data_IF_387747149909
#
_entry.id   IF_387747149909
#
_cell.length_a   1.000
_cell.length_b   1.000
_cell.length_c   1.000
_cell.angle_alpha   90.00
_cell.angle_beta   90.00
_cell.angle_gamma   90.00
#
_symmetry.space_group_name_H-M   'P 1'
#
loop_
_entity.id
_entity.type
_entity.pdbx_description
1 polymer ?
#
# COMPACT_ATOMS: atom_id res chain seq x y z
N UNK A 1 41.86 35.12 -50.22
CA UNK A 1 42.31 36.36 -50.05
C UNK A 1 44.19 35.88 -50.30
N UNK A 2 44.20 36.36 -51.72
CA UNK A 2 45.95 35.86 -51.99
C UNK A 2 46.71 37.33 -52.05
N UNK A 3 48.11 37.16 -51.29
CA UNK A 3 48.89 38.09 -51.36
C UNK A 3 50.33 37.19 -51.70
N UNK A 4 51.13 38.42 -52.45
CA UNK A 4 52.07 38.03 -53.10
C UNK A 4 53.48 38.63 -52.62
N UNK A 5 54.22 38.15 -52.01
CA UNK A 5 55.64 39.01 -51.43
C UNK A 5 56.65 38.32 -52.38
N UNK A 6 58.00 38.96 -52.83
CA UNK A 6 58.90 38.17 -53.40
C UNK A 6 58.37 37.44 -54.47
N UNK A 7 57.59 37.37 -55.21
CA UNK A 7 57.11 36.76 -56.51
C UNK A 7 56.75 35.36 -55.95
N UNK A 8 56.36 34.88 -54.64
CA UNK A 8 55.66 33.94 -54.00
C UNK A 8 54.50 33.96 -53.66
N UNK A 9 53.76 33.01 -53.80
CA UNK A 9 51.72 33.45 -53.38
C UNK A 9 51.75 32.92 -52.81
N UNK A 10 50.61 33.39 -51.50
CA UNK A 10 50.37 32.57 -50.63
C UNK A 10 48.62 32.70 -50.65
N UNK A 11 47.65 31.39 -50.58
CA UNK A 11 46.52 31.89 -50.96
C UNK A 11 45.65 31.02 -49.21
N UNK A 12 45.48 32.43 -48.44
CA UNK A 12 44.71 32.40 -47.06
C UNK A 12 43.31 31.75 -47.51
N UNK A 13 43.29 30.61 -47.17
CA UNK A 13 41.85 30.41 -47.07
C UNK A 13 40.87 30.52 -45.69
N UNK A 14 39.90 31.16 -45.27
CA UNK A 14 39.31 31.44 -44.27
C UNK A 14 37.88 30.38 -44.22
N UNK A 15 37.82 29.56 -42.92
CA UNK A 15 36.19 29.33 -43.03
C UNK A 15 35.91 29.75 -42.16
N UNK A 16 34.52 30.08 -42.09
CA UNK A 16 33.45 29.99 -41.00
C UNK A 16 32.45 29.43 -41.02
N UNK A 17 32.04 28.85 -40.16
CA UNK A 17 30.71 28.33 -39.55
C UNK A 17 29.85 28.98 -39.05
N UNK A 18 28.51 29.37 -39.27
CA UNK A 18 27.32 30.03 -38.73
C UNK A 18 26.66 28.40 -37.98
N UNK A 19 26.53 28.37 -36.84
CA UNK A 19 25.95 27.63 -36.20
C UNK A 19 24.40 28.68 -35.67
N UNK A 20 23.66 28.46 -36.32
CA UNK A 20 22.28 29.02 -36.37
C UNK A 20 21.51 28.34 -35.07
N UNK A 21 20.83 29.33 -34.03
CA UNK A 21 20.72 28.97 -33.02
C UNK A 21 19.31 28.28 -33.19
N UNK A 22 19.03 27.07 -31.67
CA UNK A 22 17.68 25.97 -32.10
C UNK A 22 17.12 26.58 -31.53
N UNK A 23 15.53 26.28 -32.20
CA UNK A 23 14.35 26.39 -31.78
C UNK A 23 14.09 26.55 -30.39
N UNK A 24 13.49 27.76 -29.84
CA UNK A 24 12.72 27.09 -28.13
C UNK A 24 11.77 26.34 -27.96
N UNK A 25 11.85 25.53 -27.14
CA UNK A 25 11.81 24.37 -26.67
C UNK A 25 9.79 25.24 -26.51
N UNK A 26 9.15 23.47 -26.64
CA UNK A 26 7.79 23.86 -26.15
C UNK A 26 7.53 23.82 -24.21
N UNK A 27 6.18 24.88 -24.08
CA UNK A 27 6.38 25.25 -22.95
C UNK A 27 5.97 24.04 -21.77
N UNK A 28 6.64 23.78 -20.67
CA UNK A 28 6.06 23.07 -20.13
C UNK A 28 5.24 23.11 -19.44
N UNK A 29 4.49 21.93 -19.09
CA UNK A 29 2.84 21.13 -17.92
C UNK A 29 3.26 21.93 -16.46
N UNK A 30 2.52 22.56 -15.71
CA UNK A 30 2.42 22.84 -14.45
C UNK A 30 1.48 21.60 -13.63
N UNK A 31 1.42 21.62 -12.67
CA UNK A 31 0.54 21.26 -11.98
C UNK A 31 -0.81 21.63 -11.38
N UNK A 32 -1.97 21.32 -11.81
CA UNK A 32 -3.01 22.52 -10.98
C UNK A 32 -3.61 21.81 -10.18
N UNK A 33 -3.43 20.71 -9.74
CA UNK A 33 -4.41 19.82 -8.71
C UNK A 33 -3.70 18.37 -8.25
N UNK A 34 -4.61 18.00 -6.72
CA UNK A 34 -3.73 16.85 -6.56
C UNK A 34 -5.05 16.37 -6.13
N UNK A 35 -5.49 14.64 -6.40
CA UNK A 35 -6.15 13.87 -6.04
C UNK A 35 -5.82 12.70 -5.33
N UNK A 36 -6.94 12.74 -4.09
CA UNK A 36 -6.48 11.14 -3.26
C UNK A 36 -7.70 10.71 -3.09
N UNK A 37 -7.59 9.52 -3.28
CA UNK A 37 -8.44 8.50 -2.73
C UNK A 37 -7.91 7.04 -2.29
N UNK A 38 -9.24 6.80 -1.57
CA UNK A 38 -8.64 5.49 -0.29
C UNK A 38 -9.77 4.13 -0.73
N UNK A 39 -9.26 3.17 -0.57
CA UNK A 39 -10.42 1.74 -0.35
C UNK A 39 -9.64 1.05 0.41
N UNK A 40 -10.46 0.13 0.56
CA UNK A 40 -10.00 -0.78 1.39
C UNK A 40 -10.22 -2.31 1.12
N UNK A 41 -8.74 -3.47 1.38
CA UNK A 41 -9.45 -4.78 0.52
C UNK A 41 -8.44 -5.67 1.43
N UNK A 42 -8.76 -6.92 1.62
CA UNK A 42 -8.39 -7.91 1.67
C UNK A 42 -6.90 -8.48 1.27
N UNK A 43 -6.71 -8.23 0.02
CA UNK A 43 -5.13 -8.17 -0.54
C UNK A 43 -4.77 -6.83 -0.27
N UNK A 44 -3.31 -6.96 0.25
CA UNK A 44 -2.55 -6.40 0.78
C UNK A 44 -1.10 -5.97 -0.69
N UNK A 45 -1.27 -6.87 -1.68
CA UNK A 45 0.01 -6.75 -2.89
C UNK A 45 -1.10 -6.07 -3.83
N UNK A 46 -2.04 -6.61 -4.39
CA UNK A 46 -2.18 -5.79 -5.65
C UNK A 46 -3.60 -4.43 -5.02
N UNK A 47 -3.37 -3.31 -5.99
CA UNK A 47 -4.41 -2.35 -6.18
C UNK A 47 -5.68 -3.04 -6.05
N UNK A 48 -7.10 -2.19 -5.51
CA UNK A 48 -8.78 -2.46 -5.31
C UNK A 48 -8.29 -1.71 -6.92
N UNK A 49 -9.13 -2.50 -7.57
CA UNK A 49 -9.60 -2.01 -9.12
C UNK A 49 -11.10 -1.50 -9.22
N UNK A 50 -11.91 -1.59 -7.37
CA UNK A 50 -12.95 -0.56 -6.92
C UNK A 50 -12.80 0.03 -6.00
N UNK A 51 -14.23 0.65 -5.69
CA UNK A 51 -14.48 0.89 -3.91
C UNK A 51 -13.65 2.25 -3.37
N UNK A 52 -13.00 3.41 -4.87
CA UNK A 52 -11.93 4.17 -4.35
C UNK A 52 -13.24 5.57 -3.73
N UNK A 53 -12.96 6.45 -3.07
CA UNK A 53 -13.67 6.97 -2.58
C UNK A 53 -12.67 8.37 -1.94
N UNK A 54 -13.32 9.61 -2.84
CA UNK A 54 -12.02 10.43 -1.77
C UNK A 54 -12.43 10.76 -0.35
N UNK A 55 -13.36 10.31 0.26
CA UNK A 55 -13.79 10.10 2.07
C UNK A 55 -12.87 9.07 2.42
N UNK A 56 -11.96 9.21 3.48
CA UNK A 56 -11.57 7.64 4.16
C UNK A 56 -12.86 6.97 4.75
N UNK A 57 -12.36 5.85 4.11
CA UNK A 57 -13.53 4.61 4.97
C UNK A 57 -12.88 4.30 6.08
N UNK A 58 -14.41 3.56 7.01
CA UNK A 58 -13.85 2.98 8.84
C UNK A 58 -13.16 2.22 8.19
N UNK A 59 -11.49 2.23 9.22
CA UNK A 59 -10.54 1.05 9.16
C UNK A 59 -11.59 -0.37 9.85
N UNK A 60 -10.89 -1.62 9.22
CA UNK A 60 -11.53 -3.01 9.28
C UNK A 60 -10.16 -3.76 9.71
N UNK A 61 -10.83 -4.13 11.08
CA UNK A 61 -9.74 -4.51 10.96
C UNK A 61 -9.13 -6.15 10.09
N UNK A 62 -7.88 -6.35 10.27
CA UNK A 62 -6.96 -7.30 9.51
C UNK A 62 -7.14 -7.09 8.16
N UNK A 63 -7.69 -5.76 7.63
CA UNK A 63 -7.73 -5.50 6.09
C UNK A 63 -6.63 -4.53 5.83
N UNK A 64 -6.12 -4.30 4.83
CA UNK A 64 -5.65 -3.03 3.98
C UNK A 64 -6.42 -1.67 3.79
N UNK A 65 -5.60 -0.82 4.29
CA UNK A 65 -6.39 0.71 3.72
C UNK A 65 -5.11 1.00 2.35
N UNK A 66 -5.84 0.93 1.16
CA UNK A 66 -5.05 1.68 0.02
C UNK A 66 -5.42 3.21 -0.06
N UNK A 67 -4.12 4.18 -0.13
CA UNK A 67 -4.66 5.25 -0.63
C UNK A 67 -4.05 5.67 -2.53
N UNK A 68 -4.25 5.66 -3.17
CA UNK A 68 -4.16 6.47 -4.22
C UNK A 68 -3.66 7.91 -4.46
N UNK A 69 -2.95 8.52 -4.91
CA UNK A 69 -2.53 10.06 -5.57
C UNK A 69 -2.13 9.90 -6.72
N UNK A 70 -3.12 11.03 -7.48
CA UNK A 70 -2.44 11.19 -9.30
C UNK A 70 -2.05 13.42 -8.76
N UNK A 71 -1.38 13.77 -9.97
CA UNK A 71 -1.47 15.21 -10.19
C UNK A 71 -2.49 15.33 -11.61
N UNK A 72 -3.37 16.78 -11.26
CA UNK A 72 -3.46 17.07 -12.38
C UNK A 72 -3.07 17.96 -13.36
N UNK A 73 -2.77 18.54 -14.14
CA UNK A 73 -1.73 18.90 -14.97
C UNK A 73 -2.86 20.56 -15.59
N UNK A 74 -2.02 21.40 -16.13
CA UNK A 74 -2.46 22.68 -16.67
C UNK A 74 -3.13 22.30 -17.62
N UNK A 75 -3.00 21.15 -18.58
CA UNK A 75 -3.50 20.96 -19.68
C UNK A 75 -4.71 19.95 -20.20
N UNK A 76 -4.74 19.65 -18.00
CA UNK A 76 -5.93 18.79 -18.10
C UNK A 76 -6.14 17.61 -18.19
N UNK A 77 -4.81 17.23 -18.40
CA UNK A 77 -3.97 15.49 -18.01
C UNK A 77 -3.63 15.38 -17.05
N UNK A 78 -3.53 13.98 -16.63
CA UNK A 78 -3.04 13.22 -15.76
C UNK A 78 -1.82 12.95 -15.66
N UNK A 79 -1.61 12.55 -13.71
CA UNK A 79 -0.44 11.57 -13.69
C UNK A 79 -0.86 10.43 -14.01
N UNK A 80 0.40 9.29 -14.08
CA UNK A 80 -0.23 7.66 -13.73
C UNK A 80 -0.46 8.19 -11.95
N UNK A 81 -1.21 7.15 -11.64
CA UNK A 81 -1.38 7.13 -10.05
C UNK A 81 -0.24 6.43 -9.16
N UNK A 82 -0.04 6.68 -7.88
CA UNK A 82 1.05 6.37 -7.10
C UNK A 82 -0.08 5.58 -5.87
N UNK A 83 0.50 4.46 -5.42
CA UNK A 83 -0.25 3.78 -4.64
C UNK A 83 0.57 3.99 -3.16
N UNK A 84 0.11 3.89 -1.94
CA UNK A 84 0.34 3.04 -0.81
C UNK A 84 -0.32 2.11 -0.24
N UNK A 85 0.04 1.26 0.65
CA UNK A 85 -0.60 0.26 1.15
C UNK A 85 -0.62 0.25 3.07
N UNK A 86 -1.13 0.06 3.87
CA UNK A 86 -1.21 0.10 4.96
C UNK A 86 -1.80 -1.14 5.95
N UNK A 87 -1.21 -1.98 6.41
CA UNK A 87 -2.37 -3.42 7.12
C UNK A 87 -3.06 -2.29 8.33
N UNK A 88 -4.30 -2.81 8.35
CA UNK A 88 -4.78 -2.32 9.78
C UNK A 88 -4.90 -3.17 10.79
N UNK A 89 -4.27 -2.78 12.19
CA UNK A 89 -3.83 -4.03 13.03
C UNK A 89 -5.18 -4.95 13.17
N UNK A 90 -5.36 -5.97 13.79
CA UNK A 90 -5.60 -6.73 14.45
C UNK A 90 -6.15 -7.46 15.89
N UNK A 91 -6.89 -7.57 16.73
CA UNK A 91 -6.63 -7.60 18.25
C UNK A 91 -6.28 -9.26 17.77
N UNK A 92 -5.24 -9.42 19.23
CA UNK A 92 -4.40 -10.39 18.67
C UNK A 92 -5.40 -11.63 19.20
N UNK A 93 -6.36 -11.31 20.23
CA UNK A 93 -7.75 -12.31 20.86
C UNK A 93 -8.97 -11.41 20.70
N UNK A 94 -9.88 -11.36 20.40
CA UNK A 94 -11.01 -10.90 20.05
C UNK A 94 -12.23 -11.21 21.49
N UNK A 95 -12.25 -10.05 22.23
CA UNK A 95 -13.05 -10.11 23.71
C UNK A 95 -14.77 -10.45 23.37
N UNK A 96 -15.56 -10.77 23.32
CA UNK A 96 -16.99 -10.47 22.88
C UNK A 96 -17.78 -11.87 23.61
N UNK A 97 -19.40 -11.32 23.72
CA UNK A 97 -20.09 -12.10 24.58
C UNK A 97 -20.72 -13.43 23.19
N UNK A 98 -20.45 -13.06 22.02
CA UNK A 98 -21.15 -13.61 21.35
C UNK A 98 -20.16 -14.12 19.66
N UNK A 99 -19.84 -15.61 19.69
CA UNK A 99 -18.45 -15.47 18.50
C UNK A 99 -18.31 -14.42 17.44
N UNK A 100 -17.50 -14.76 16.87
CA UNK A 100 -17.01 -13.68 15.85
C UNK A 100 -17.85 -14.32 14.49
N UNK A 101 -18.64 -13.74 13.63
CA UNK A 101 -19.44 -14.20 12.66
C UNK A 101 -18.77 -13.99 11.08
N UNK A 102 -17.27 -13.41 10.90
CA UNK A 102 -16.80 -13.69 10.05
C UNK A 102 -15.30 -13.97 10.07
N UNK A 103 -14.83 -14.49 10.93
CA UNK A 103 -13.52 -15.09 11.13
C UNK A 103 -12.49 -16.23 10.18
N UNK A 104 -11.00 -15.37 10.16
CA UNK A 104 -10.05 -16.23 9.31
C UNK A 104 -9.38 -17.02 10.42
N UNK A 105 -8.95 -18.40 9.39
CA UNK A 105 -8.06 -19.20 10.10
C UNK A 105 -7.44 -18.76 11.41
N UNK A 106 -7.14 -19.01 12.62
CA UNK A 106 -5.93 -19.02 13.59
C UNK A 106 -6.93 -17.88 14.43
N UNK A 107 -7.98 -16.98 14.00
CA UNK A 107 -8.38 -16.21 15.08
C UNK A 107 -8.67 -17.14 16.27
N UNK A 108 -8.76 -15.69 17.12
CA UNK A 108 -8.58 -16.09 18.75
C UNK A 108 -10.09 -15.28 18.67
N UNK A 109 -10.47 -15.66 19.87
CA UNK A 109 -12.13 -15.41 20.58
C UNK A 109 -12.39 -16.16 22.07
N UNK A 110 -12.37 -15.07 22.57
CA UNK A 110 -12.97 -15.46 24.18
C UNK A 110 -14.45 -14.88 24.61
N UNK A 111 -15.62 -15.41 25.49
CA UNK A 111 -16.33 -14.47 26.01
C UNK A 111 -15.98 -14.37 27.46
N UNK A 112 -16.08 -13.26 27.42
CA UNK A 112 -16.11 -12.17 28.99
C UNK A 112 -17.20 -13.17 29.72
N UNK A 113 -18.39 -13.19 29.59
CA UNK A 113 -19.47 -13.89 30.43
C UNK A 113 -18.50 -15.52 30.60
N UNK A 114 -17.82 -16.23 30.28
CA UNK A 114 -17.60 -17.71 30.60
C UNK A 114 -16.69 -17.23 31.75
N UNK A 115 -16.88 -17.85 32.81
CA UNK A 115 -15.50 -17.75 33.96
C UNK A 115 -14.57 -18.50 33.47
N UNK A 116 -14.90 -19.76 32.75
CA UNK A 116 -13.42 -20.51 32.87
C UNK A 116 -12.35 -19.58 32.25
N UNK A 117 -12.68 -18.49 31.74
CA UNK A 117 -11.19 -17.64 30.37
C UNK A 117 -11.41 -18.38 29.11
N UNK A 118 -11.83 -19.63 28.64
CA UNK A 118 -11.70 -20.19 27.75
C UNK A 118 -11.44 -19.02 26.79
N UNK A 119 -10.46 -19.50 25.70
CA UNK A 119 -9.81 -19.39 24.78
C UNK A 119 -9.91 -20.15 23.60
N UNK A 120 -11.03 -19.74 22.80
CA UNK A 120 -11.48 -20.48 21.13
C UNK A 120 -10.48 -20.05 20.47
N UNK A 121 -10.21 -20.62 19.00
CA UNK A 121 -9.81 -20.63 18.27
C UNK A 121 -10.15 -20.99 17.04
N UNK A 122 -10.28 -20.14 15.77
CA UNK A 122 -11.19 -20.59 14.33
C UNK A 122 -10.33 -21.61 13.43
N UNK A 123 -11.07 -22.86 13.07
CA UNK A 123 -10.13 -23.66 12.93
C UNK A 123 -10.08 -23.69 11.06
N UNK A 124 -11.31 -22.48 10.95
CA UNK A 124 -11.63 -22.73 9.52
C UNK A 124 -13.10 -22.96 9.18
N UNK A 125 -13.90 -23.52 10.14
CA UNK A 125 -15.23 -23.77 9.68
C UNK A 125 -15.98 -23.73 11.00
N UNK A 126 -15.36 -23.82 12.17
CA UNK A 126 -15.66 -23.89 13.62
C UNK A 126 -14.64 -23.31 14.32
N UNK A 127 -15.18 -22.81 15.80
CA UNK A 127 -14.81 -22.34 17.28
C UNK A 127 -14.47 -23.22 17.92
N UNK A 128 -12.83 -23.72 17.99
CA UNK A 128 -12.55 -25.09 18.57
C UNK A 128 -11.61 -24.61 20.00
N UNK A 129 -11.91 -25.27 21.18
CA UNK A 129 -11.02 -24.87 22.35
C UNK A 129 -9.65 -24.68 21.95
N UNK A 130 -8.85 -23.17 22.28
CA UNK A 130 -7.41 -23.37 21.78
C UNK A 130 -6.75 -23.35 23.52
N UNK A 131 -5.80 -24.43 23.84
CA UNK A 131 -5.44 -24.88 24.70
C UNK A 131 -5.31 -26.27 24.70
N UNK A 132 -4.51 -26.77 26.07
CA UNK A 132 -4.38 -28.10 26.46
C UNK A 132 -5.77 -28.81 26.42
N UNK A 133 -6.42 -29.78 25.50
CA UNK A 133 -7.69 -30.09 26.48
C UNK A 133 -7.41 -31.01 26.97
N UNK A 134 -8.39 -31.38 28.18
CA UNK A 134 -8.32 -31.93 29.54
C UNK A 134 -8.36 -33.54 29.19
N UNK A 135 -8.69 -33.73 27.81
CA UNK A 135 -8.35 -34.93 27.40
C UNK A 135 -6.97 -35.16 26.98
N UNK A 136 -6.25 -34.47 26.04
CA UNK A 136 -4.79 -34.84 26.15
C UNK A 136 -3.98 -34.23 27.05
N UNK A 137 -3.98 -34.16 28.41
CA UNK A 137 -3.20 -34.03 29.83
C UNK A 137 -3.54 -35.32 30.46
N UNK A 138 -2.50 -36.53 29.97
CA UNK A 138 -2.49 -37.54 30.99
C UNK A 138 -1.63 -37.01 32.12
N UNK A 139 -2.43 -36.85 33.37
CA UNK A 139 -1.68 -36.29 34.63
C UNK A 139 -2.47 -38.01 35.77
N UNK A 140 -1.80 -37.77 36.15
CA UNK A 140 -2.20 -39.02 37.11
C UNK A 140 -3.02 -37.95 38.42
N UNK A 141 -2.23 -36.85 38.96
CA UNK A 141 -3.15 -35.53 39.40
C UNK A 141 -2.99 -34.12 38.57
N UNK A 142 -4.10 -34.00 38.92
CA UNK A 142 -4.42 -32.81 38.52
C UNK A 142 -5.26 -31.85 39.73
N UNK A 143 -5.02 -31.05 39.95
CA UNK A 143 -5.36 -30.09 41.18
C UNK A 143 -5.91 -28.57 40.34
N UNK A 144 -7.47 -29.02 40.27
CA UNK A 144 -7.66 -27.29 39.53
C UNK A 144 -8.18 -26.67 41.14
N UNK A 145 -7.22 -25.38 41.43
CA UNK A 145 -7.96 -24.52 42.52
C UNK A 145 -9.31 -23.49 42.00
N UNK A 146 -10.69 -23.74 42.74
CA UNK A 146 -11.69 -22.65 42.24
C UNK A 146 -12.49 -23.29 41.01
N UNK A 147 -12.66 -24.28 40.68
CA UNK A 147 -13.96 -24.46 39.60
C UNK A 147 -15.17 -23.87 40.18
#
# INVERSE_FOLDING_TARGET
ITITADGKTFTKQFSYALSLQGATGNPGKGVAAEEISYSISQDGVNPPTSGWSGTRPAPKAGWYMWTRTRFKYTDNTYSAYFYLVTQQGKDAIIISATPPTNPAKEDLWQDPNDATSTVYKWDGTKWIHWGISIDNLIASNVQIENG
#
